data_IF_154496476823
#
_entry.id   IF_154496476823
#
_cell.length_a   1.000
_cell.length_b   1.000
_cell.length_c   1.000
_cell.angle_alpha   90.00
_cell.angle_beta   90.00
_cell.angle_gamma   90.00
#
_symmetry.space_group_name_H-M   'P 1'
#
loop_
_entity.id
_entity.type
_entity.pdbx_description
1 polymer ?
#
# COMPACT_ATOMS: atom_id res chain seq x y z
N UNK A 1 -3.53 -10.45 14.21
CA UNK A 1 -3.45 -10.95 12.25
C UNK A 1 -4.39 -10.27 11.91
N UNK A 2 -5.61 -9.43 12.43
CA UNK A 2 -6.39 -8.16 11.71
C UNK A 2 -5.48 -7.27 10.88
N UNK A 3 -5.17 -7.40 10.47
CA UNK A 3 -3.87 -5.78 9.80
C UNK A 3 -4.35 -5.65 8.56
N UNK A 4 -5.11 -6.11 7.81
CA UNK A 4 -5.15 -5.79 6.34
C UNK A 4 -5.88 -4.47 6.17
N UNK A 5 -5.26 -3.49 6.48
CA UNK A 5 -5.74 -1.84 5.87
C UNK A 5 -5.23 -0.82 5.37
N UNK A 6 -5.64 -0.18 4.66
CA UNK A 6 -4.89 0.78 3.87
C UNK A 6 -5.21 2.30 4.36
N UNK A 7 -4.26 2.87 3.99
CA UNK A 7 -4.62 4.61 4.40
C UNK A 7 -4.16 5.32 3.31
N UNK A 8 -5.59 6.56 3.45
CA UNK A 8 -5.65 7.25 2.19
C UNK A 8 -5.35 8.57 2.43
N UNK A 9 -4.18 9.46 2.17
CA UNK A 9 -4.25 10.83 2.52
C UNK A 9 -4.50 11.43 0.91
N UNK A 10 -5.40 12.49 0.49
CA UNK A 10 -5.82 13.35 0.02
C UNK A 10 -5.40 14.93 0.21
N UNK A 11 -4.96 15.29 -0.48
CA UNK A 11 -4.44 17.28 -0.32
C UNK A 11 -5.58 17.61 0.01
N UNK A 12 -5.58 18.85 0.19
CA UNK A 12 -6.55 19.98 0.43
C UNK A 12 -6.45 21.44 0.33
N UNK A 13 -7.45 21.58 -1.34
CA UNK A 13 -8.58 20.93 -1.89
C UNK A 13 -8.29 19.57 -2.27
N UNK A 14 -9.57 18.75 -2.16
CA UNK A 14 -9.67 17.99 -2.90
C UNK A 14 -9.32 17.93 -4.02
N UNK A 15 -8.20 16.68 -4.66
CA UNK A 15 -7.90 17.10 -6.15
C UNK A 15 -8.95 15.93 -7.02
N UNK A 16 -8.72 16.80 -8.53
CA UNK A 16 -9.49 16.06 -9.49
C UNK A 16 -8.79 14.99 -10.61
N UNK A 17 -8.75 13.88 -10.68
CA UNK A 17 -7.77 13.18 -11.36
C UNK A 17 -6.10 12.88 -10.79
N UNK A 18 -5.99 13.13 -9.92
CA UNK A 18 -4.81 13.58 -9.41
C UNK A 18 -3.56 12.15 -9.62
N UNK A 19 -2.44 11.94 -9.47
CA UNK A 19 -1.29 11.11 -9.44
C UNK A 19 -1.45 10.11 -8.12
N UNK A 20 -1.56 9.31 -8.23
CA UNK A 20 -1.68 8.40 -7.10
C UNK A 20 -0.18 7.53 -6.71
N UNK A 21 0.52 7.97 -5.83
CA UNK A 21 1.68 7.06 -5.51
C UNK A 21 1.41 6.41 -3.97
N UNK A 22 1.42 5.04 -4.20
CA UNK A 22 1.20 4.05 -3.55
C UNK A 22 2.89 3.38 -2.68
N UNK A 23 2.60 3.34 -1.28
CA UNK A 23 4.05 3.08 -0.71
C UNK A 23 3.61 1.74 -0.39
N UNK A 24 4.94 0.90 -0.08
CA UNK A 24 5.15 -0.44 -0.06
C UNK A 24 6.16 -0.53 1.06
N UNK A 25 5.82 -0.59 2.52
CA UNK A 25 7.46 -0.76 3.37
C UNK A 25 8.29 -2.04 3.01
N UNK A 26 9.42 -2.03 3.63
CA UNK A 26 10.25 -2.58 3.81
C UNK A 26 10.55 -3.12 5.45
N UNK A 27 11.59 -4.39 5.20
CA UNK A 27 11.58 -4.64 6.76
C UNK A 27 11.75 -6.23 6.45
N UNK A 28 12.58 -6.77 5.05
CA UNK A 28 13.14 -7.73 4.80
C UNK A 28 12.16 -9.49 5.13
N UNK A 29 10.72 -8.45 4.72
CA UNK A 29 9.53 -9.58 4.94
C UNK A 29 9.19 -9.80 6.28
N UNK A 30 10.14 -9.49 7.07
CA UNK A 30 9.33 -9.75 8.72
C UNK A 30 9.41 -8.85 9.52
N UNK A 31 9.57 -7.40 9.20
CA UNK A 31 9.24 -6.23 10.18
C UNK A 31 8.49 -5.40 9.05
N UNK A 32 8.04 -4.42 9.89
CA UNK A 32 7.08 -3.16 9.32
C UNK A 32 5.88 -2.81 9.46
N UNK A 33 5.90 -1.69 9.08
CA UNK A 33 4.70 -1.31 8.78
C UNK A 33 3.92 0.14 8.14
N UNK A 34 3.13 0.01 7.35
CA UNK A 34 2.70 1.59 7.04
C UNK A 34 2.30 2.86 8.11
N UNK A 35 2.55 2.58 9.30
CA UNK A 35 2.31 3.52 10.01
C UNK A 35 3.71 4.09 10.93
N UNK A 36 4.49 3.98 10.30
CA UNK A 36 5.75 4.53 11.14
C UNK A 36 6.16 5.89 10.97
N UNK A 37 6.25 6.87 11.69
CA UNK A 37 6.30 8.43 11.51
C UNK A 37 7.02 8.81 10.71
N UNK A 38 7.98 8.20 10.22
CA UNK A 38 9.39 8.00 8.81
C UNK A 38 8.50 8.50 7.85
N UNK A 39 7.25 7.58 7.63
CA UNK A 39 6.27 7.58 6.48
C UNK A 39 5.19 8.27 6.50
N UNK A 40 5.53 9.51 7.22
CA UNK A 40 4.12 10.45 7.38
C UNK A 40 3.87 11.23 5.90
N UNK A 41 3.02 10.90 5.24
CA UNK A 41 2.43 11.10 4.12
C UNK A 41 1.87 12.62 3.61
N UNK A 42 1.62 13.19 5.09
CA UNK A 42 1.01 14.37 5.00
C UNK A 42 1.94 15.43 4.00
N UNK A 43 2.88 15.54 4.57
CA UNK A 43 4.00 16.49 3.37
C UNK A 43 4.11 16.34 2.15
N UNK A 44 4.27 15.11 1.55
CA UNK A 44 4.31 14.58 -0.22
C UNK A 44 2.83 15.30 -0.87
N UNK A 45 1.69 14.62 0.15
CA UNK A 45 0.86 14.93 -0.48
C UNK A 45 0.22 16.21 -0.41
N UNK A 46 0.21 16.73 0.43
CA UNK A 46 0.38 18.76 0.38
C UNK A 46 1.34 19.41 -0.70
N UNK A 47 2.57 18.74 -1.00
CA UNK A 47 3.67 19.58 -1.47
C UNK A 47 3.38 19.49 -2.91
N UNK A 48 3.37 17.96 -3.47
CA UNK A 48 3.24 17.68 -4.97
C UNK A 48 2.09 17.68 -5.41
N UNK A 49 0.60 17.97 -4.49
CA UNK A 49 -0.23 17.40 -5.14
C UNK A 49 -1.07 16.40 -5.44
N UNK A 50 -0.24 15.57 -4.62
CA UNK A 50 -0.34 13.88 -5.04
C UNK A 50 -1.32 13.51 -4.19
N UNK A 51 -2.03 12.33 -4.40
CA UNK A 51 -2.41 11.27 -3.45
C UNK A 51 -1.83 10.51 -2.94
N UNK A 52 -1.56 10.51 -1.58
CA UNK A 52 -0.95 9.30 -1.04
C UNK A 52 -1.62 7.87 -0.49
N UNK A 53 -1.11 6.85 -1.00
CA UNK A 53 -2.06 5.58 -0.56
C UNK A 53 -0.70 4.79 0.39
N UNK A 54 -0.95 4.10 1.13
CA UNK A 54 -0.39 3.11 2.24
C UNK A 54 -0.92 1.94 2.10
N UNK A 55 -0.39 0.43 2.09
CA UNK A 55 -1.30 -0.40 2.77
C UNK A 55 -0.70 -1.43 3.57
N UNK A 56 -0.95 -2.62 4.45
CA UNK A 56 -0.63 -2.94 5.12
C UNK A 56 -0.19 -4.65 4.57
N UNK A 57 0.20 -5.01 4.85
CA UNK A 57 0.76 -6.93 4.13
C UNK A 57 0.76 -7.86 5.41
N UNK A 58 0.48 -8.81 5.27
CA UNK A 58 1.41 -9.72 5.88
C UNK A 58 2.45 -10.21 5.80
N UNK A 59 3.41 -10.29 7.06
CA UNK A 59 5.01 -10.29 7.09
C UNK A 59 5.61 -11.55 8.51
N UNK A 60 6.14 -12.73 8.10
CA UNK A 60 6.70 -13.47 8.78
C UNK A 60 6.16 -14.60 7.81
N UNK A 61 6.19 -15.53 8.94
CA UNK A 61 5.16 -16.76 8.15
C UNK A 61 3.94 -16.44 8.33
N UNK A 62 2.88 -16.02 8.98
CA UNK A 62 2.08 -15.60 8.79
C UNK A 62 1.72 -14.98 7.08
N UNK A 63 2.83 -14.12 6.11
CA UNK A 63 2.80 -13.88 4.96
C UNK A 63 3.34 -14.68 4.05
N UNK A 64 4.23 -15.68 4.48
CA UNK A 64 5.37 -16.28 3.67
C UNK A 64 5.67 -17.64 4.26
N UNK A 65 4.81 -18.31 4.68
CA UNK A 65 5.39 -19.97 4.78
C UNK A 65 4.65 -20.41 3.47
N UNK A 66 5.64 -21.46 3.58
CA UNK A 66 5.05 -22.11 2.29
C UNK A 66 5.77 -23.53 2.65
N UNK A 67 4.95 -24.87 2.14
CA UNK A 67 4.97 -26.17 2.54
C UNK A 67 4.71 -26.90 1.16
N UNK A 68 4.56 -26.45 -0.17
CA UNK A 68 4.36 -26.96 -1.54
C UNK A 68 3.47 -27.74 -1.28
N UNK A 69 2.03 -26.76 -0.87
CA UNK A 69 0.60 -27.48 -0.59
C UNK A 69 -0.32 -26.49 -1.12
N UNK A 70 -1.12 -27.08 -1.48
CA UNK A 70 -2.52 -25.94 -1.88
C UNK A 70 -2.98 -24.83 -0.87
N UNK A 71 -2.54 -25.62 0.53
CA UNK A 71 -3.46 -24.71 1.39
C UNK A 71 -1.95 -23.79 2.38
N UNK A 72 -0.94 -24.44 2.01
CA UNK A 72 0.50 -23.05 2.28
C UNK A 72 0.84 -23.21 1.18
N UNK A 73 0.18 -22.53 -0.04
CA UNK A 73 1.38 -22.27 -1.27
C UNK A 73 2.44 -20.82 -1.46
N UNK A 74 2.52 -20.05 -0.17
CA UNK A 74 3.34 -19.14 -0.27
C UNK A 74 2.83 -17.65 -0.03
N UNK A 75 3.65 -16.73 -0.53
CA UNK A 75 3.24 -15.30 -0.97
C UNK A 75 2.27 -14.41 -0.18
N UNK A 76 1.46 -14.97 0.25
CA UNK A 76 0.09 -14.52 0.85
C UNK A 76 0.56 -13.27 1.03
N UNK A 77 1.58 -12.59 1.96
CA UNK A 77 1.47 -11.37 2.19
C UNK A 77 1.88 -10.15 0.38
N UNK A 78 2.05 -11.05 -0.35
CA UNK A 78 2.45 -10.32 -2.04
C UNK A 78 0.81 -10.60 -2.61
N UNK A 79 0.04 -11.49 -2.36
CA UNK A 79 -1.50 -11.37 -2.26
C UNK A 79 -2.40 -10.38 -1.69
N UNK A 80 -2.04 -10.24 -0.49
CA UNK A 80 -2.17 -8.81 0.25
C UNK A 80 -2.05 -7.74 -0.83
N UNK A 81 -0.56 -7.64 -1.08
CA UNK A 81 -0.49 -6.07 -1.51
C UNK A 81 -1.64 -6.27 -3.00
N UNK A 82 -1.59 -7.32 -3.78
CA UNK A 82 -2.19 -7.38 -5.03
C UNK A 82 -3.52 -7.22 -4.75
N UNK A 83 -4.20 -7.58 -3.47
CA UNK A 83 -5.44 -6.91 -3.42
C UNK A 83 -5.44 -5.70 -3.36
N UNK A 84 -5.02 -5.31 -2.31
CA UNK A 84 -4.64 -3.62 -1.91
C UNK A 84 -4.52 -2.93 -3.58
N UNK A 85 -3.98 -3.06 -4.14
CA UNK A 85 -3.65 -2.54 -5.70
C UNK A 85 -4.98 -2.57 -6.20
N UNK A 86 -5.77 -3.80 -6.35
CA UNK A 86 -6.97 -3.76 -7.05
C UNK A 86 -8.24 -3.05 -6.19
N UNK A 87 -7.83 -3.05 -4.70
CA UNK A 87 -8.84 -2.00 -4.41
C UNK A 87 -8.90 -0.54 -4.55
N UNK A 88 -7.57 -0.17 -4.38
CA UNK A 88 -7.07 1.40 -5.19
C UNK A 88 -7.53 1.54 -6.35
N UNK A 89 -7.41 0.71 -7.55
CA UNK A 89 -7.42 0.66 -8.88
C UNK A 89 -9.21 0.70 -8.75
N UNK A 90 -9.79 0.02 -8.27
CA UNK A 90 -11.26 0.16 -7.99
C UNK A 90 -11.58 1.19 -7.41
N UNK A 91 -11.44 2.10 -6.17
CA UNK A 91 -12.15 3.18 -5.33
C UNK A 91 -11.55 4.71 -5.40
N UNK A 92 -10.14 4.36 -5.82
CA UNK A 92 -9.17 6.14 -5.76
C UNK A 92 -9.51 6.78 -6.14
N UNK A 93 -10.70 6.29 -7.68
CA UNK A 93 -11.39 8.19 -7.89
C UNK A 93 -12.05 8.82 -6.99
N UNK A 94 -12.79 7.92 -6.08
CA UNK A 94 -13.42 8.70 -5.00
C UNK A 94 -12.84 9.44 -3.85
N UNK A 95 -11.69 9.22 -4.11
CA UNK A 95 -10.36 10.16 -3.30
C UNK A 95 -10.25 11.50 -4.49
N UNK A 96 -10.56 11.38 -5.58
CA UNK A 96 -10.19 12.54 -6.04
C UNK A 96 -8.48 11.99 -7.43
N UNK A 97 -8.66 10.45 -6.98
CA UNK A 97 -7.46 10.04 -7.67
C UNK A 97 -7.77 9.51 -9.18
N UNK A 98 -6.43 9.36 -10.21
CA UNK A 98 -6.52 8.69 -11.64
C UNK A 98 -5.97 7.50 -11.06
N UNK A 99 -7.12 6.57 -11.58
CA UNK A 99 -6.51 5.17 -11.02
C UNK A 99 -5.80 4.67 -12.48
N UNK A 100 -5.45 5.19 -13.31
CA UNK A 100 -4.75 5.11 -14.70
C UNK A 100 -3.13 6.07 -14.45
N UNK A 101 -3.31 6.53 -13.59
CA UNK A 101 -1.69 6.87 -13.00
C UNK A 101 -1.42 7.12 -11.66
N UNK A 102 -1.25 5.61 -11.03
CA UNK A 102 -0.80 5.00 -10.24
C UNK A 102 0.84 4.90 -10.47
N UNK A 103 1.82 5.28 -9.14
CA UNK A 103 2.94 4.67 -8.99
C UNK A 103 3.68 4.16 -7.90
N UNK A 104 3.93 3.13 -8.25
CA UNK A 104 4.25 2.19 -7.00
C UNK A 104 5.84 2.34 -6.58
N UNK A 105 5.80 2.50 -5.10
CA UNK A 105 7.83 2.81 -4.49
C UNK A 105 7.37 2.21 -3.23
N UNK A 106 8.60 2.03 -2.89
CA UNK A 106 9.33 0.98 -2.01
C UNK A 106 10.35 1.14 -1.51
N UNK A 107 10.77 0.91 -0.53
CA UNK A 107 12.41 0.47 -0.14
C UNK A 107 12.47 -0.70 0.80
N UNK A 108 13.72 -1.48 0.22
CA UNK A 108 14.53 -2.34 0.94
C UNK A 108 13.17 -3.67 0.32
N UNK A 109 12.46 -4.01 0.87
CA UNK A 109 11.63 -5.18 0.69
C UNK A 109 10.47 -4.88 0.18
N UNK A 110 10.07 -3.63 0.10
CA UNK A 110 8.79 -2.93 -0.65
C UNK A 110 8.91 -2.82 -1.57
#
# INVERSE_FOLDING_TARGET
EDCLYINVITPKPRPRNAAVMVWIFGGGFYTGTATLDIYDYKILASEENVILVSMQYRITCLGFLYFDTQDVPGNAGLFDQLMALQWIRNNIHAFGGNPHNITLFGESAG
#
